data_IF_050597181068
#
_entry.id   IF_050597181068
#
_cell.length_a   1.000
_cell.length_b   1.000
_cell.length_c   1.000
_cell.angle_alpha   90.00
_cell.angle_beta   90.00
_cell.angle_gamma   90.00
#
_symmetry.space_group_name_H-M   'P 1'
#
loop_
_entity.id
_entity.type
_entity.pdbx_description
1 polymer ?
#
# COMPACT_ATOMS: atom_id res chain seq x y z
N UNK A 1 -4.41 17.34 -29.44
CA UNK A 1 -5.07 16.93 -28.02
C UNK A 1 -4.28 16.30 -26.91
N UNK A 2 -3.66 15.18 -27.49
CA UNK A 2 -2.41 14.60 -26.65
C UNK A 2 -1.23 14.94 -26.51
N UNK A 3 -0.36 16.38 -27.14
CA UNK A 3 0.60 16.72 -26.43
C UNK A 3 0.21 17.73 -25.04
N UNK A 4 -1.24 18.11 -25.01
CA UNK A 4 -1.77 18.74 -23.56
C UNK A 4 -1.26 17.95 -22.28
N UNK A 5 -2.06 17.07 -22.60
CA UNK A 5 -2.19 15.59 -21.71
C UNK A 5 -1.08 15.67 -21.21
N UNK A 6 0.03 15.11 -22.44
CA UNK A 6 1.42 15.03 -21.72
C UNK A 6 2.36 15.44 -20.91
N UNK A 7 2.18 16.96 -21.13
CA UNK A 7 2.59 18.10 -20.53
C UNK A 7 1.90 18.38 -19.25
N UNK A 8 0.48 17.91 -18.75
CA UNK A 8 -0.03 18.27 -17.48
C UNK A 8 0.02 16.74 -16.98
N UNK A 9 0.57 15.51 -16.83
CA UNK A 9 1.09 14.87 -16.77
C UNK A 9 2.63 15.14 -16.30
N UNK A 10 3.41 15.65 -16.78
CA UNK A 10 4.87 15.61 -16.27
C UNK A 10 5.01 17.24 -15.29
N UNK A 11 4.25 18.05 -15.47
CA UNK A 11 3.86 19.07 -14.34
C UNK A 11 3.10 18.65 -13.13
N UNK A 12 2.29 17.59 -12.85
CA UNK A 12 1.75 16.97 -11.68
C UNK A 12 3.29 16.10 -10.97
N UNK A 13 4.04 15.21 -12.13
CA UNK A 13 5.12 14.74 -11.45
C UNK A 13 5.93 15.32 -10.72
N UNK A 14 6.81 16.54 -11.56
CA UNK A 14 7.90 17.59 -10.73
C UNK A 14 6.90 18.36 -9.56
N UNK A 15 5.55 18.62 -9.24
CA UNK A 15 5.05 19.10 -8.54
C UNK A 15 5.20 18.17 -6.88
N UNK A 16 5.33 17.04 -7.61
CA UNK A 16 5.09 16.07 -5.99
C UNK A 16 6.39 15.98 -5.81
N UNK A 17 8.04 15.86 -6.67
CA UNK A 17 9.24 15.85 -6.29
C UNK A 17 9.96 16.63 -5.75
N UNK A 18 9.40 18.09 -5.71
CA UNK A 18 10.16 19.40 -5.11
C UNK A 18 9.36 20.25 -4.27
N UNK A 19 8.05 20.17 -3.55
CA UNK A 19 7.19 20.87 -3.19
C UNK A 19 6.94 20.73 -1.65
N UNK A 20 7.31 19.42 -1.03
CA UNK A 20 6.91 19.13 0.00
C UNK A 20 7.94 19.28 1.44
N UNK A 21 7.89 20.55 1.70
CA UNK A 21 8.72 20.93 2.64
C UNK A 21 8.30 20.03 3.83
N UNK A 22 8.83 19.73 4.53
CA UNK A 22 8.60 18.55 5.85
C UNK A 22 7.98 19.89 6.67
N UNK A 23 6.66 19.08 7.18
CA UNK A 23 6.03 19.91 8.02
C UNK A 23 6.97 20.37 9.56
N UNK A 24 6.86 21.17 9.78
CA UNK A 24 8.48 21.96 10.98
C UNK A 24 7.49 20.66 12.56
N UNK A 25 8.39 19.57 12.42
CA UNK A 25 8.12 19.00 13.63
C UNK A 25 8.11 19.88 14.59
N UNK A 26 6.84 20.24 15.18
CA UNK A 26 6.69 21.07 16.78
C UNK A 26 7.23 20.32 17.89
N UNK A 27 8.35 20.81 18.53
CA UNK A 27 9.08 19.58 19.39
C UNK A 27 8.07 19.80 20.65
N UNK A 28 7.28 18.67 19.98
CA UNK A 28 5.95 17.69 20.63
C UNK A 28 6.87 17.16 22.38
N UNK A 29 6.80 17.84 23.65
CA UNK A 29 7.43 16.92 24.04
C UNK A 29 6.87 15.29 23.83
N UNK A 30 8.04 14.86 24.29
CA UNK A 30 7.90 13.43 23.70
C UNK A 30 7.90 12.76 24.97
N UNK A 31 6.81 12.03 25.01
CA UNK A 31 6.54 10.44 26.51
C UNK A 31 7.25 10.00 25.61
N UNK A 32 7.96 9.29 27.08
CA UNK A 32 8.41 7.75 26.48
C UNK A 32 7.12 6.97 26.66
N UNK A 33 7.03 5.86 26.15
CA UNK A 33 5.78 5.06 26.27
C UNK A 33 6.38 3.57 26.35
N UNK A 34 5.63 3.11 27.38
CA UNK A 34 6.02 1.51 27.27
C UNK A 34 4.46 0.95 27.24
N UNK A 35 3.95 0.05 26.46
CA UNK A 35 2.61 -0.80 26.85
C UNK A 35 2.61 -2.23 26.60
N UNK A 36 1.66 -2.60 27.38
CA UNK A 36 1.26 -3.93 27.64
C UNK A 36 0.17 -4.17 27.03
N UNK A 37 0.08 -5.42 26.16
CA UNK A 37 -1.56 -5.72 25.57
C UNK A 37 -1.77 -7.08 26.70
N UNK A 38 -2.61 -7.31 27.33
CA UNK A 38 -2.55 -8.84 27.90
C UNK A 38 -2.17 -9.05 28.77
N UNK A 39 -1.00 -8.18 29.27
CA UNK A 39 0.05 -7.96 30.21
C UNK A 39 1.37 -8.54 29.53
N UNK A 40 1.85 -8.45 28.03
CA UNK A 40 2.06 -8.81 27.50
C UNK A 40 3.55 -7.72 26.85
N UNK A 41 4.03 -7.11 26.79
CA UNK A 41 4.99 -5.77 26.48
C UNK A 41 4.59 -6.00 24.99
N UNK A 42 4.48 -4.45 24.14
CA UNK A 42 4.54 -4.66 22.84
C UNK A 42 5.57 -4.62 22.07
N UNK A 43 6.74 -3.97 22.77
CA UNK A 43 8.19 -3.87 22.00
C UNK A 43 8.64 -5.27 21.35
N UNK A 44 8.55 -5.03 20.18
CA UNK A 44 9.77 -5.83 19.19
C UNK A 44 8.36 -7.22 19.79
N UNK A 45 7.30 -7.24 19.58
CA UNK A 45 6.48 -8.37 19.65
C UNK A 45 5.55 -8.73 18.73
N UNK A 46 5.22 -9.19 18.46
CA UNK A 46 3.66 -9.96 18.01
C UNK A 46 2.90 -10.33 18.86
N UNK A 47 1.89 -9.58 18.88
CA UNK A 47 0.16 -9.52 20.17
C UNK A 47 -0.98 -10.02 19.10
N UNK A 48 -1.08 -11.28 19.94
CA UNK A 48 -2.18 -11.69 19.14
C UNK A 48 -3.18 -10.97 19.96
N UNK A 49 -4.46 -10.71 18.87
CA UNK A 49 -5.82 -9.78 19.41
C UNK A 49 -6.91 -11.10 18.74
N UNK A 50 -7.40 -11.26 19.83
CA UNK A 50 -8.55 -11.67 19.44
C UNK A 50 -9.92 -10.80 19.54
N UNK A 51 -10.63 -10.69 18.27
CA UNK A 51 -11.90 -9.73 18.31
C UNK A 51 -12.92 -9.95 19.34
N UNK A 52 -12.99 -11.56 19.72
CA UNK A 52 -14.25 -12.09 20.80
C UNK A 52 -14.11 -12.01 21.58
N UNK A 53 -12.61 -10.78 22.57
CA UNK A 53 -12.39 -10.84 24.14
C UNK A 53 -12.33 -9.52 23.95
N UNK A 54 -12.57 -9.08 24.92
CA UNK A 54 -12.07 -7.61 25.50
C UNK A 54 -10.58 -7.91 25.89
N UNK A 55 -9.47 -6.89 25.43
CA UNK A 55 -8.12 -6.74 25.77
C UNK A 55 -7.79 -5.72 26.88
N UNK A 56 -7.09 -6.28 27.30
CA UNK A 56 -6.43 -4.99 28.39
C UNK A 56 -5.06 -4.17 27.70
N UNK A 57 -5.35 -2.97 27.63
CA UNK A 57 -4.08 -2.09 27.23
C UNK A 57 -3.56 -1.41 28.67
N UNK A 58 -2.53 -1.84 28.97
CA UNK A 58 -1.91 -1.43 30.03
C UNK A 58 -1.02 -0.02 29.30
N UNK A 59 -0.82 1.20 29.50
CA UNK A 59 0.19 2.36 29.41
C UNK A 59 0.79 2.96 30.14
N UNK A 60 2.41 2.90 30.71
CA UNK A 60 3.07 3.62 31.12
C UNK A 60 4.07 5.20 30.50
N UNK A 61 3.03 5.79 30.47
CA UNK A 61 3.66 7.11 29.93
C UNK A 61 4.91 7.52 31.44
N UNK A 62 6.24 8.15 30.59
CA UNK A 62 7.39 8.70 31.44
C UNK A 62 7.36 9.67 30.69
N UNK A 63 7.23 11.27 31.33
CA UNK A 63 7.65 12.57 31.21
C UNK A 63 9.26 13.15 31.20
N UNK A 64 10.27 12.86 30.26
CA UNK A 64 11.72 13.50 30.69
C UNK A 64 11.94 14.89 30.75
N UNK A 65 10.40 15.67 30.87
CA UNK A 65 10.39 16.91 30.29
C UNK A 65 10.48 17.25 31.71
N UNK A 66 10.53 18.79 31.60
CA UNK A 66 10.84 19.95 32.73
C UNK A 66 9.03 20.37 33.37
N UNK A 67 8.04 20.38 32.35
CA UNK A 67 6.50 20.87 33.05
C UNK A 67 5.44 19.74 32.52
N UNK A 68 4.31 20.12 33.45
CA UNK A 68 3.59 18.63 33.00
C UNK A 68 3.01 18.47 31.54
N UNK A 69 2.76 17.17 30.94
CA UNK A 69 2.26 17.19 29.96
C UNK A 69 0.41 16.55 30.48
N UNK A 70 -0.48 17.44 29.37
CA UNK A 70 -1.93 16.35 29.70
C UNK A 70 -2.15 16.02 28.26
N UNK A 71 -2.41 14.66 28.47
CA UNK A 71 -3.23 13.35 27.73
C UNK A 71 -4.35 13.44 27.82
N UNK A 72 -4.82 13.82 26.24
CA UNK A 72 -6.71 13.68 26.76
C UNK A 72 -6.79 11.81 26.01
N UNK A 73 -6.85 11.62 24.97
CA UNK A 73 -6.97 10.23 24.75
C UNK A 73 -5.75 9.51 24.86
N UNK A 74 -5.89 8.20 24.41
CA UNK A 74 -5.22 7.04 24.06
C UNK A 74 -5.49 6.16 22.82
N UNK A 75 -4.71 6.36 21.56
CA UNK A 75 -5.15 5.48 20.25
C UNK A 75 -4.48 4.54 20.23
N UNK A 76 -5.51 3.58 19.45
CA UNK A 76 -4.97 1.73 19.31
C UNK A 76 -5.21 1.88 17.75
N UNK A 77 -3.87 2.19 16.88
CA UNK A 77 -4.78 2.00 15.38
C UNK A 77 -4.18 0.40 14.43
N UNK A 78 -4.23 0.08 13.39
CA UNK A 78 -3.61 -0.65 12.60
C UNK A 78 -3.62 -0.38 11.21
N UNK A 79 -2.55 -0.41 10.28
CA UNK A 79 -2.57 0.08 9.46
C UNK A 79 -2.18 -1.23 8.50
N UNK A 80 -2.37 -1.36 7.41
CA UNK A 80 -2.00 -2.28 6.05
C UNK A 80 -2.06 -1.35 4.55
N UNK A 81 -0.89 -1.19 3.73
CA UNK A 81 -0.93 -1.08 2.75
C UNK A 81 -1.23 0.97 2.57
N UNK A 82 -0.21 1.14 3.79
CA UNK A 82 -0.19 3.04 3.96
C UNK A 82 -1.69 3.08 4.12
N UNK A 83 -2.49 2.62 4.60
CA UNK A 83 -4.27 2.99 4.97
C UNK A 83 -4.34 2.31 6.39
N UNK A 84 -5.29 3.23 7.23
CA UNK A 84 -5.86 2.93 8.73
C UNK A 84 -7.01 1.70 8.03
N UNK A 85 -6.85 0.91 9.05
CA UNK A 85 -8.09 -0.48 8.92
C UNK A 85 -8.61 -0.61 10.49
N UNK A 86 -8.35 0.51 11.50
CA UNK A 86 -9.29 -0.12 12.31
C UNK A 86 -8.30 1.15 13.75
N UNK A 87 -9.06 1.99 14.18
CA UNK A 87 -8.74 3.30 15.31
C UNK A 87 -9.94 3.00 16.54
N UNK A 88 -9.04 2.65 17.45
CA UNK A 88 -9.86 2.85 18.52
C UNK A 88 -9.23 3.66 19.82
N UNK A 89 -10.14 4.82 19.73
CA UNK A 89 -9.59 6.43 20.35
C UNK A 89 -10.68 6.28 22.09
N UNK A 90 -9.75 5.96 22.90
CA UNK A 90 -10.01 5.83 24.19
C UNK A 90 -9.55 7.39 24.83
N UNK A 91 -10.85 8.09 25.24
CA UNK A 91 -10.71 9.20 26.13
C UNK A 91 -10.98 8.77 27.29
N UNK A 92 -9.35 9.33 28.20
CA UNK A 92 -9.34 8.71 29.17
C UNK A 92 -8.04 9.98 29.40
N UNK A 93 -8.60 11.59 30.58
CA UNK A 93 -7.93 12.50 30.26
C UNK A 93 -6.70 11.90 31.81
N UNK A 94 -5.04 12.23 31.63
CA UNK A 94 -4.36 11.68 32.51
C UNK A 94 -3.38 13.22 32.44
N UNK A 95 -2.89 13.56 33.39
CA UNK A 95 -1.83 14.30 33.42
C UNK A 95 -0.69 13.36 33.76
N UNK A 96 0.84 13.60 32.98
CA UNK A 96 1.90 12.80 33.30
C UNK A 96 3.09 14.31 33.85
N UNK A 97 3.44 14.56 35.58
CA UNK A 97 4.11 15.62 36.15
C UNK A 97 5.21 14.91 35.43
N UNK A 98 5.91 16.79 35.30
CA UNK A 98 7.43 16.51 34.91
C UNK A 98 8.32 15.81 35.93
N UNK A 99 9.42 14.79 35.28
CA UNK A 99 10.49 13.87 35.17
C UNK A 99 9.67 12.94 36.12
N UNK A 100 8.12 12.80 35.72
CA UNK A 100 7.67 11.41 36.47
C UNK A 100 7.09 10.71 35.46
N UNK A 101 6.53 9.61 35.88
CA UNK A 101 5.73 8.65 35.27
C UNK A 101 4.29 8.40 35.69
N UNK A 102 3.24 8.02 34.91
CA UNK A 102 2.01 7.50 35.10
C UNK A 102 1.96 6.54 34.13
N UNK A 103 0.92 5.30 34.96
CA UNK A 103 0.35 4.10 34.54
C UNK A 103 -1.24 3.97 34.60
N UNK A 104 -1.63 3.90 33.03
CA UNK A 104 -2.81 3.97 33.18
C UNK A 104 -3.19 2.62 32.48
N UNK A 105 -4.53 1.65 32.84
CA UNK A 105 -5.05 0.50 32.00
C UNK A 105 -6.24 0.82 31.39
N UNK A 106 -6.60 0.56 30.23
CA UNK A 106 -8.10 0.48 29.59
C UNK A 106 -8.43 -0.72 29.47
N UNK A 107 -9.73 -0.97 28.93
CA UNK A 107 -10.27 -2.26 28.54
C UNK A 107 -10.90 -1.94 27.35
N UNK A 108 -10.13 -2.44 26.09
CA UNK A 108 -11.40 -2.15 25.09
C UNK A 108 -11.95 -3.33 24.63
N UNK A 109 -12.94 -2.80 23.77
CA UNK A 109 -13.56 -3.80 23.65
C UNK A 109 -13.00 -4.04 21.74
N UNK A 110 -12.94 -4.75 20.94
CA UNK A 110 -12.49 -4.76 19.70
C UNK A 110 -13.79 -5.82 19.09
N UNK A 111 -14.68 -6.01 19.30
CA UNK A 111 -15.52 -6.40 18.72
C UNK A 111 -16.20 -6.42 16.97
N UNK A 112 -15.74 -4.85 16.76
CA UNK A 112 -16.26 -5.22 15.47
C UNK A 112 -14.91 -5.18 14.36
N UNK A 113 -13.52 -5.26 15.07
CA UNK A 113 -12.26 -5.45 14.20
C UNK A 113 -12.05 -7.38 13.72
N UNK A 114 -13.29 -8.08 13.84
CA UNK A 114 -13.50 -9.13 13.24
C UNK A 114 -14.04 -9.16 12.01
N UNK A 115 -14.59 -8.04 11.35
CA UNK A 115 -15.61 -7.63 10.62
C UNK A 115 -14.78 -6.83 9.35
N UNK A 116 -13.38 -6.23 10.14
CA UNK A 116 -12.27 -5.22 9.86
C UNK A 116 -11.14 -5.92 9.09
N UNK A 117 -10.66 -6.47 9.99
CA UNK A 117 -9.19 -6.69 9.17
C UNK A 117 -8.88 -8.67 9.78
N UNK A 118 -7.90 -8.93 9.16
CA UNK A 118 -7.29 -10.77 9.90
C UNK A 118 -5.90 -10.79 9.39
N UNK A 119 -4.96 -11.09 9.95
CA UNK A 119 -3.56 -11.74 9.71
C UNK A 119 -2.97 -10.34 10.73
N UNK A 120 -1.66 -10.41 10.06
CA UNK A 120 -0.69 -9.39 10.51
C UNK A 120 -0.78 -8.25 10.36
N UNK A 121 -1.09 -7.14 11.12
CA UNK A 121 -1.07 -5.19 10.80
C UNK A 121 0.05 -4.95 11.86
N UNK A 122 0.99 -3.82 11.15
CA UNK A 122 1.73 -2.90 11.74
C UNK A 122 0.39 -2.39 12.91
N UNK A 123 0.93 -2.06 14.22
CA UNK A 123 0.00 -1.46 14.87
C UNK A 123 0.41 -0.12 15.48
N UNK A 124 -0.02 0.92 16.15
CA UNK A 124 0.74 1.52 17.21
C UNK A 124 -0.21 2.11 18.19
N UNK A 125 0.62 2.17 19.42
CA UNK A 125 -0.41 3.48 20.70
C UNK A 125 0.11 4.36 20.78
N UNK A 126 -0.82 5.17 20.51
CA UNK A 126 -0.41 6.78 20.70
C UNK A 126 -1.11 7.53 21.85
N UNK A 127 -0.51 8.60 22.28
CA UNK A 127 -0.51 9.19 23.05
C UNK A 127 -0.80 10.59 22.59
N UNK A 128 -2.32 11.01 22.84
CA UNK A 128 -3.36 12.51 21.85
C UNK A 128 -3.11 13.84 23.16
N UNK A 129 -3.48 14.56 22.58
CA UNK A 129 -3.50 16.03 23.80
C UNK A 129 -4.79 16.10 23.03
N UNK A 130 -5.54 17.58 23.61
CA UNK A 130 -6.28 18.19 23.17
C UNK A 130 -6.64 18.40 21.52
N UNK A 131 -5.21 19.08 20.96
CA UNK A 131 -5.24 19.22 19.70
C UNK A 131 -5.36 17.99 18.72
N UNK A 132 -5.19 16.62 19.31
CA UNK A 132 -5.04 15.67 18.86
C UNK A 132 -3.16 15.13 18.01
N UNK A 133 -2.44 15.86 18.86
CA UNK A 133 -1.04 15.89 18.39
C UNK A 133 -0.81 14.85 19.24
N UNK A 134 -0.14 13.96 18.71
CA UNK A 134 1.13 12.67 19.03
C UNK A 134 1.98 13.32 20.09
N UNK A 135 1.66 12.74 21.56
CA UNK A 135 2.60 12.98 22.56
C UNK A 135 3.92 11.93 23.00
N UNK A 136 3.54 10.70 22.23
CA UNK A 136 4.07 9.50 22.40
C UNK A 136 3.65 8.27 21.90
N UNK A 137 4.62 7.55 21.11
CA UNK A 137 3.95 6.48 20.45
C UNK A 137 4.36 4.82 20.38
N UNK A 138 4.53 3.62 20.34
CA UNK A 138 5.24 2.94 20.90
C UNK A 138 4.18 1.81 19.50
N UNK A 139 5.16 1.20 18.80
CA UNK A 139 4.44 0.33 17.92
C UNK A 139 4.74 -1.54 17.72
N UNK A 140 4.18 -1.75 17.26
CA UNK A 140 4.10 -3.63 17.30
C UNK A 140 3.76 -3.77 16.02
N UNK A 141 3.23 -5.26 16.20
CA UNK A 141 2.71 -5.99 15.04
C UNK A 141 1.35 -6.55 15.18
N UNK A 142 0.25 -6.32 15.19
CA UNK A 142 -1.23 -7.08 15.40
C UNK A 142 -0.72 -8.11 14.57
N UNK A 143 -1.54 -9.41 15.68
CA UNK A 143 -1.91 -10.49 14.83
C UNK A 143 -3.43 -10.81 14.97
N UNK A 144 -3.98 -10.17 14.21
CA UNK A 144 -5.49 -10.20 14.40
C UNK A 144 -6.21 -10.93 14.02
N UNK A 145 -6.68 -12.39 14.85
CA UNK A 145 -7.90 -13.52 14.55
C UNK A 145 -8.67 -12.87 14.09
N UNK A 146 -9.22 -12.16 13.05
CA UNK A 146 -10.67 -11.96 12.87
C UNK A 146 -11.19 -12.93 11.66
N UNK A 147 -12.18 -12.17 10.96
CA UNK A 147 -12.54 -13.15 9.49
C UNK A 147 -12.13 -13.34 8.44
N UNK A 148 -12.15 -14.34 7.53
CA UNK A 148 -11.84 -14.44 6.46
C UNK A 148 -12.35 -13.38 5.46
N UNK A 149 -13.60 -13.17 5.81
CA UNK A 149 -14.59 -12.39 5.00
C UNK A 149 -14.59 -10.83 5.74
N UNK A 150 -13.79 -10.31 6.50
CA UNK A 150 -13.35 -9.07 6.88
C UNK A 150 -13.35 -8.25 5.70
N UNK A 151 -13.36 -6.76 5.68
CA UNK A 151 -13.08 -5.68 5.03
C UNK A 151 -11.93 -6.09 4.21
N UNK A 152 -10.95 -6.43 4.78
CA UNK A 152 -9.58 -6.68 4.55
C UNK A 152 -9.71 -7.98 3.67
N UNK A 153 -9.92 -9.27 3.84
CA UNK A 153 -10.30 -9.88 3.13
C UNK A 153 -10.96 -10.40 2.25
N UNK A 154 -11.95 -9.44 2.02
CA UNK A 154 -12.68 -9.04 0.91
C UNK A 154 -11.87 -8.73 -0.33
N UNK A 155 -11.43 -7.69 0.43
CA UNK A 155 -10.44 -6.24 -0.82
C UNK A 155 -9.21 -7.60 -0.90
N UNK A 156 -8.30 -8.62 -0.46
CA UNK A 156 -7.50 -9.08 -1.00
C UNK A 156 -8.06 -10.03 -1.97
N UNK A 157 -9.11 -10.99 -1.97
CA UNK A 157 -10.00 -11.50 -3.17
C UNK A 157 -10.50 -10.67 -4.14
N UNK A 158 -10.75 -9.43 -4.12
CA UNK A 158 -10.77 -8.39 -4.98
C UNK A 158 -9.62 -8.34 -6.04
N UNK A 159 -8.52 -7.91 -5.03
CA UNK A 159 -7.51 -7.55 -5.91
C UNK A 159 -6.93 -9.04 -6.66
N UNK A 160 -7.27 -9.75 -6.18
CA UNK A 160 -6.66 -11.56 -6.78
C UNK A 160 -7.63 -11.46 -8.17
N UNK A 161 -8.51 -11.05 -7.31
CA UNK A 161 -9.64 -11.35 -9.28
C UNK A 161 -9.22 -10.37 -10.19
N UNK A 162 -9.19 -9.34 -10.11
CA UNK A 162 -8.07 -8.19 -10.90
C UNK A 162 -6.90 -8.72 -11.34
N UNK A 163 -6.35 -8.85 -10.44
CA UNK A 163 -5.00 -9.75 -11.13
C UNK A 163 -4.79 -10.67 -11.74
N UNK A 164 -5.86 -11.33 -11.35
CA UNK A 164 -6.08 -12.86 -12.55
C UNK A 164 -6.07 -12.16 -14.16
N UNK A 165 -7.34 -11.34 -13.38
CA UNK A 165 -7.90 -10.91 -15.08
C UNK A 165 -6.90 -9.97 -15.75
N UNK A 166 -5.61 -9.58 -14.96
CA UNK A 166 -4.72 -8.59 -15.91
C UNK A 166 -3.99 -9.37 -16.92
N UNK A 167 -3.90 -10.28 -15.77
CA UNK A 167 -2.67 -11.57 -16.63
C UNK A 167 -3.43 -12.43 -17.57
N UNK A 168 -4.80 -12.62 -17.36
CA UNK A 168 -5.61 -13.25 -18.89
C UNK A 168 -5.26 -12.32 -19.62
N UNK A 169 -5.84 -11.09 -19.80
CA UNK A 169 -5.57 -10.16 -20.70
C UNK A 169 -4.33 -10.16 -21.58
N UNK A 170 -3.46 -9.89 -20.70
CA UNK A 170 -2.29 -10.22 -21.61
C UNK A 170 -1.87 -11.24 -22.04
N UNK A 171 -1.93 -12.55 -21.18
CA UNK A 171 -1.60 -13.83 -21.95
C UNK A 171 -2.45 -13.66 -23.36
N UNK A 172 -4.33 -13.61 -22.97
CA UNK A 172 -4.50 -13.61 -24.51
C UNK A 172 -4.37 -12.29 -25.57
N UNK A 173 -3.49 -11.43 -25.00
CA UNK A 173 -3.07 -10.20 -26.12
C UNK A 173 -1.62 -11.27 -26.91
N UNK A 174 -0.91 -11.67 -26.20
CA UNK A 174 0.46 -12.66 -26.73
C UNK A 174 -0.62 -14.43 -27.20
N UNK A 175 -1.08 -14.83 -27.10
CA UNK A 175 -1.51 -15.79 -27.80
C UNK A 175 -2.11 -15.22 -29.07
N UNK A 176 -3.49 -13.99 -29.03
CA UNK A 176 -3.90 -13.28 -30.42
C UNK A 176 -2.60 -12.72 -31.30
N UNK A 177 -1.51 -12.67 -30.78
CA UNK A 177 -0.13 -11.83 -31.44
C UNK A 177 -0.88 -10.56 -31.55
N UNK A 178 -1.18 -9.70 -30.89
CA UNK A 178 -1.98 -8.28 -30.70
C UNK A 178 -0.91 -7.61 -29.87
N UNK A 179 -0.02 -8.18 -29.71
CA UNK A 179 1.09 -7.58 -29.04
C UNK A 179 2.09 -6.42 -29.88
N UNK A 180 1.78 -5.52 -29.07
CA UNK A 180 2.67 -4.30 -30.44
C UNK A 180 3.84 -4.36 -30.40
N UNK A 181 4.74 -3.95 -31.51
CA UNK A 181 5.68 -4.50 -32.37
C UNK A 181 6.87 -3.88 -31.15
N UNK A 182 6.58 -2.68 -30.70
CA UNK A 182 7.22 -1.96 -29.81
C UNK A 182 7.53 -2.91 -28.41
N UNK A 183 9.01 -3.34 -28.10
CA UNK A 183 9.69 -4.08 -26.90
C UNK A 183 8.81 -3.60 -25.67
N UNK A 184 9.05 -2.28 -25.34
CA UNK A 184 8.74 -1.16 -24.62
C UNK A 184 7.38 -1.30 -24.38
N UNK A 185 6.48 -1.34 -24.85
CA UNK A 185 5.04 -1.27 -25.07
C UNK A 185 4.61 -2.45 -24.41
N UNK A 186 5.14 -3.48 -24.93
CA UNK A 186 4.67 -4.70 -24.58
C UNK A 186 5.21 -5.14 -23.21
N UNK A 187 6.52 -4.40 -22.45
CA UNK A 187 6.71 -4.53 -21.35
C UNK A 187 5.36 -3.88 -20.66
N UNK A 188 5.18 -2.71 -20.42
CA UNK A 188 4.17 -1.96 -19.71
C UNK A 188 3.06 -2.58 -19.94
N UNK A 189 2.38 -3.53 -21.00
CA UNK A 189 1.10 -3.58 -20.68
C UNK A 189 1.00 -5.05 -19.70
N UNK A 190 2.08 -5.65 -19.46
CA UNK A 190 2.82 -6.91 -18.51
C UNK A 190 2.52 -6.06 -16.74
N UNK A 191 2.74 -4.82 -16.68
CA UNK A 191 3.00 -3.91 -15.24
C UNK A 191 1.54 -4.00 -14.68
N UNK A 192 0.56 -3.92 -15.19
CA UNK A 192 -0.54 -4.04 -13.94
C UNK A 192 -0.33 -5.58 -13.31
N UNK A 193 -0.43 -6.32 -14.19
CA UNK A 193 -0.38 -7.72 -13.80
C UNK A 193 0.67 -8.13 -12.31
N UNK A 194 1.89 -7.56 -12.82
CA UNK A 194 2.82 -7.67 -11.79
C UNK A 194 2.77 -6.58 -10.39
N UNK A 195 2.27 -5.54 -10.50
CA UNK A 195 1.84 -5.19 -9.69
C UNK A 195 1.04 -5.93 -9.03
N UNK A 196 0.12 -6.32 -9.52
CA UNK A 196 -0.97 -6.85 -8.48
C UNK A 196 -0.89 -8.37 -8.34
N UNK A 197 0.12 -8.99 -8.62
CA UNK A 197 0.71 -10.06 -8.00
C UNK A 197 1.96 -9.82 -6.57
N UNK A 198 2.27 -8.85 -6.80
CA UNK A 198 3.23 -8.28 -5.54
C UNK A 198 2.13 -7.90 -4.60
N UNK A 199 0.97 -7.02 -4.90
CA UNK A 199 0.46 -6.67 -3.62
C UNK A 199 -0.76 -7.85 -3.36
N UNK A 200 -0.97 -8.53 -3.99
CA UNK A 200 -1.48 -10.43 -3.20
C UNK A 200 -0.76 -10.95 -2.59
N UNK A 201 0.77 -10.73 -3.04
CA UNK A 201 1.37 -11.72 -2.58
C UNK A 201 1.63 -11.44 -1.29
N UNK A 202 1.52 -9.52 -0.60
CA UNK A 202 1.96 -8.86 0.22
C UNK A 202 1.07 -9.64 1.59
N UNK A 203 -0.74 -9.01 0.71
CA UNK A 203 -1.65 -9.71 1.81
C UNK A 203 -1.65 -11.04 1.64
N UNK A 204 -1.91 -11.86 1.41
CA UNK A 204 -1.39 -13.05 1.57
C UNK A 204 -0.68 -13.10 2.17
N UNK A 205 0.62 -13.22 2.63
CA UNK A 205 1.38 -13.28 3.21
C UNK A 205 1.15 -12.93 4.59
N UNK A 206 0.90 -11.43 4.85
CA UNK A 206 -0.20 -11.39 5.85
C UNK A 206 -0.98 -11.87 6.44
N UNK A 207 -2.38 -12.40 6.08
CA UNK A 207 -3.14 -13.12 6.22
C UNK A 207 -2.76 -14.77 6.66
N UNK A 208 -1.90 -14.93 5.92
CA UNK A 208 -1.19 -16.18 6.23
C UNK A 208 -0.10 -15.94 7.45
N UNK A 209 -0.03 -15.15 7.83
CA UNK A 209 0.71 -14.85 9.34
C UNK A 209 2.32 -15.08 9.40
N UNK A 210 2.48 -15.29 8.68
CA UNK A 210 4.17 -15.01 7.02
C UNK A 210 5.04 -13.68 7.73
N UNK A 211 4.52 -12.93 7.21
CA UNK A 211 4.97 -11.67 6.78
C UNK A 211 3.84 -10.40 7.24
N UNK A 212 4.41 -9.37 8.13
CA UNK A 212 3.62 -7.97 8.46
C UNK A 212 3.98 -7.40 7.10
N UNK A 213 3.01 -6.51 6.80
CA UNK A 213 3.05 -5.83 5.33
C UNK A 213 3.44 -4.33 5.74
N UNK A 214 4.55 -4.67 5.92
CA UNK A 214 5.53 -3.26 6.28
C UNK A 214 6.02 -2.77 4.90
N UNK A 215 6.08 -1.06 5.35
CA UNK A 215 6.84 -0.71 3.69
C UNK A 215 8.22 -0.64 3.32
N UNK A 216 9.20 -1.36 4.28
CA UNK A 216 10.15 -1.84 4.06
C UNK A 216 10.84 -3.69 3.09
N UNK A 217 8.99 -4.08 3.13
CA UNK A 217 8.77 -5.22 2.65
C UNK A 217 8.00 -5.53 1.70
N UNK A 218 7.14 -4.66 1.96
CA UNK A 218 5.94 -4.50 0.58
C UNK A 218 6.84 -3.62 -0.74
N UNK A 219 7.48 -2.85 -0.46
CA UNK A 219 8.21 -1.72 -1.64
C UNK A 219 9.01 -2.86 -2.37
N UNK A 220 9.97 -3.46 -2.04
CA UNK A 220 10.76 -4.47 -2.72
C UNK A 220 9.73 -5.54 -3.16
N UNK A 221 9.15 -5.89 -2.60
CA UNK A 221 8.02 -7.28 -3.23
C UNK A 221 7.01 -7.22 -4.48
N UNK A 222 6.63 -5.51 -4.55
CA UNK A 222 5.56 -4.87 -5.35
C UNK A 222 6.34 -4.39 -6.61
N UNK A 223 7.32 -4.11 -6.39
CA UNK A 223 8.29 -3.59 -7.51
C UNK A 223 9.04 -4.23 -8.08
N UNK A 224 9.51 -5.46 -7.49
CA UNK A 224 10.05 -6.63 -7.80
C UNK A 224 9.82 -7.95 -8.73
N UNK A 225 8.18 -7.63 -8.40
CA UNK A 225 7.16 -8.67 -9.23
C UNK A 225 6.68 -7.78 -10.52
N UNK A 226 6.26 -6.57 -10.16
CA UNK A 226 5.90 -6.00 -11.43
C UNK A 226 7.58 -5.70 -12.28
N UNK A 227 8.81 -5.48 -12.02
CA UNK A 227 10.06 -5.60 -12.89
C UNK A 227 9.84 -7.17 -13.78
N UNK A 228 9.78 -8.12 -12.89
CA UNK A 228 9.44 -9.55 -13.27
C UNK A 228 8.46 -9.51 -14.69
N UNK A 229 6.99 -9.21 -14.11
CA UNK A 229 6.37 -9.22 -15.15
C UNK A 229 6.25 -8.28 -16.57
N UNK A 230 7.12 -6.98 -16.35
CA UNK A 230 7.71 -6.38 -17.38
C UNK A 230 8.71 -7.20 -18.30
N UNK A 231 9.45 -7.51 -17.52
CA UNK A 231 10.50 -8.21 -18.04
C UNK A 231 10.02 -9.65 -19.08
N UNK A 232 9.06 -10.03 -18.38
CA UNK A 232 8.64 -10.84 -19.34
C UNK A 232 7.83 -10.63 -20.50
N UNK A 233 6.61 -9.03 -20.53
CA UNK A 233 6.65 -8.65 -21.38
C UNK A 233 7.37 -8.19 -22.14
N UNK A 234 8.24 -7.61 -21.80
CA UNK A 234 9.84 -7.59 -22.62
C UNK A 234 10.05 -8.37 -23.82
N UNK A 235 10.56 -9.81 -22.84
CA UNK A 235 10.81 -10.78 -24.07
C UNK A 235 10.26 -11.65 -24.52
N UNK A 236 8.67 -11.57 -24.89
CA UNK A 236 7.93 -12.11 -25.56
C UNK A 236 8.12 -11.71 -26.80
N UNK A 237 8.03 -13.12 -27.49
CA UNK A 237 7.74 -12.90 -29.29
C UNK A 237 7.68 -11.88 -29.77
N UNK A 238 8.20 -11.80 -31.25
CA UNK A 238 8.27 -10.34 -32.55
C UNK A 238 6.63 -10.98 -32.49
N UNK A 239 5.37 -9.95 -33.18
CA UNK A 239 3.76 -10.79 -33.50
C UNK A 239 4.59 -11.22 -35.17
N UNK A 240 4.21 -11.71 -35.70
CA UNK A 240 4.66 -12.67 -37.24
C UNK A 240 4.15 -11.21 -38.17
N UNK A 241 4.85 -11.29 -39.20
CA UNK A 241 4.22 -10.20 -40.24
C UNK A 241 2.86 -10.66 -40.50
N UNK A 242 1.79 -9.64 -40.77
CA UNK A 242 0.30 -10.55 -41.61
C UNK A 242 1.37 -11.24 -42.55
N UNK A 243 0.14 -12.22 -42.92
CA UNK A 243 0.42 -12.88 -44.40
C UNK A 243 -0.43 -12.21 -45.68
N UNK A 244 0.83 -12.23 -45.90
CA UNK A 244 0.25 -11.63 -47.69
C UNK A 244 -0.70 -12.82 -48.17
N UNK A 245 -2.13 -12.27 -48.15
CA UNK A 245 -2.72 -13.36 -48.70
C UNK A 245 -2.54 -12.81 -50.37
N UNK A 246 -2.10 -13.67 -51.38
CA UNK A 246 -1.79 -13.36 -52.72
C UNK A 246 -3.27 -12.36 -53.57
N UNK A 247 -3.88 -12.18 -53.14
CA UNK A 247 -4.93 -11.37 -53.28
C UNK A 247 -4.80 -9.89 -53.16
N UNK A 248 -3.41 -9.48 -52.77
CA UNK A 248 -2.72 -8.50 -52.37
C UNK A 248 -2.61 -7.89 -54.13
N UNK A 249 -2.67 -7.97 -55.06
CA UNK A 249 -1.64 -7.03 -55.49
C UNK A 249 -1.73 -6.10 -56.30
N UNK A 250 -0.74 -5.57 -55.96
CA UNK A 250 -0.19 -4.33 -55.75
C UNK A 250 -0.46 -3.85 -57.36
N UNK A 251 -1.33 -2.76 -57.77
CA UNK A 251 -1.69 -2.39 -58.48
C UNK A 251 -0.97 -1.42 -58.94
N UNK A 252 0.21 -1.51 -59.78
CA UNK A 252 0.81 -0.43 -60.04
C UNK A 252 -0.24 0.46 -60.63
N UNK A 253 -0.46 1.83 -60.63
CA UNK A 253 -1.06 2.86 -60.73
C UNK A 253 0.13 3.10 -62.13
N UNK A 254 -0.37 2.82 -63.22
CA UNK A 254 0.37 3.92 -64.47
C UNK A 254 1.02 5.26 -64.46
N UNK A 255 2.51 4.74 -64.22
CA UNK A 255 3.37 6.34 -64.03
C UNK A 255 2.50 7.16 -65.33
N UNK A 256 2.31 8.54 -65.43
CA UNK A 256 1.84 9.39 -66.48
C UNK A 256 3.22 9.40 -67.35
N UNK A 257 3.04 8.92 -68.66
CA UNK A 257 3.75 9.55 -69.53
C UNK A 257 4.17 11.02 -69.75
N UNK A 258 5.51 11.64 -69.34
CA UNK A 258 6.45 12.72 -69.33
C UNK A 258 5.77 13.58 -70.81
N UNK A 259 4.93 14.11 -70.98
CA UNK A 259 5.03 15.03 -72.25
C UNK A 259 6.11 16.10 -71.90
N UNK A 260 7.10 14.95 -73.42
CA UNK A 260 7.90 16.08 -73.65
C UNK A 260 8.27 17.64 -74.50
N UNK A 261 8.06 18.74 -73.08
CA UNK A 261 7.68 20.44 -73.95
C UNK A 261 8.98 20.27 -75.08
N UNK A 262 8.89 20.10 -75.85
CA UNK A 262 9.66 20.63 -77.50
C UNK A 262 9.52 21.82 -77.75
N UNK A 263 11.08 22.69 -77.55
CA UNK A 263 10.81 24.07 -77.98
C UNK A 263 10.76 24.43 -79.06
#
# INVERSE_FOLDING_TARGET
MGRVIAAGVALGLCAVLLGAAPPAVAESASLRLQVSIDQRPIEDATVPIDPANQVELQVVATNPGTAPVKVRSVRLSGVALALTFFAYDTTAPFEVPARGSVSRTFVLDLGDLAGQATGLLPSSVELLDGGRVTLGEATTVADVRGSFWSVYGVFGLAMLALTILAWVTALLALARHRLAPNRWRRGVRFLPAGFGTGLVAVISLSVLRLVPPEPAIEIPVVLGAAAIAFLLGYLTPHPAPPSVTESDTTVQLPVPSTQEFTR
#
